data_IF_042496705542
#
_entry.id   IF_042496705542
#
_cell.length_a   1.000
_cell.length_b   1.000
_cell.length_c   1.000
_cell.angle_alpha   90.00
_cell.angle_beta   90.00
_cell.angle_gamma   90.00
#
_symmetry.space_group_name_H-M   'P 1'
#
loop_
_entity.id
_entity.type
_entity.pdbx_description
1 polymer ?
#
# COMPACT_ATOMS: atom_id res chain seq x y z
N UNK A 1 -49.46 51.90 -25.16
CA UNK A 1 -48.40 50.50 -25.96
C UNK A 1 -46.88 50.59 -25.98
N UNK A 2 -46.15 50.68 -24.98
CA UNK A 2 -44.66 50.96 -25.00
C UNK A 2 -43.83 50.48 -24.22
N UNK A 3 -43.78 49.14 -24.24
CA UNK A 3 -42.31 48.78 -23.34
C UNK A 3 -40.99 48.58 -24.31
N UNK A 4 -40.14 49.13 -22.82
CA UNK A 4 -38.30 49.32 -23.86
C UNK A 4 -37.77 48.11 -23.54
N UNK A 5 -37.77 47.06 -24.59
CA UNK A 5 -36.59 46.33 -24.66
C UNK A 5 -35.27 46.53 -24.22
N UNK A 6 -34.77 45.65 -22.70
CA UNK A 6 -33.40 45.62 -22.25
C UNK A 6 -32.61 45.12 -23.11
N UNK A 7 -31.68 45.44 -23.82
CA UNK A 7 -30.14 44.94 -23.90
C UNK A 7 -29.40 44.72 -22.98
N UNK A 8 -29.16 43.08 -22.90
CA UNK A 8 -28.10 42.41 -22.48
C UNK A 8 -26.90 42.35 -22.67
N UNK A 9 -25.87 43.05 -22.22
CA UNK A 9 -24.85 43.35 -22.73
C UNK A 9 -24.23 41.86 -22.83
N UNK A 10 -23.58 41.58 -23.98
CA UNK A 10 -22.81 40.14 -24.36
C UNK A 10 -21.20 40.10 -24.04
N UNK A 11 -20.86 40.23 -22.70
CA UNK A 11 -19.24 39.78 -22.51
C UNK A 11 -19.01 38.42 -22.98
N UNK A 12 -18.13 38.20 -23.74
CA UNK A 12 -17.15 36.72 -24.10
C UNK A 12 -16.53 36.43 -23.21
N UNK A 13 -16.43 35.22 -22.48
CA UNK A 13 -16.18 34.37 -21.72
C UNK A 13 -14.41 34.16 -22.34
N UNK A 14 -13.87 34.53 -21.76
CA UNK A 14 -12.54 34.13 -21.85
C UNK A 14 -12.23 32.97 -21.27
N UNK A 15 -12.33 31.94 -22.03
CA UNK A 15 -11.60 30.02 -21.41
C UNK A 15 -10.44 30.66 -21.27
N UNK A 16 -9.66 30.75 -20.59
CA UNK A 16 -8.23 30.32 -20.47
C UNK A 16 -7.95 28.74 -19.42
N UNK A 17 -8.03 28.02 -20.23
CA UNK A 17 -6.98 26.89 -19.62
C UNK A 17 -5.93 26.74 -20.34
N UNK A 18 -5.14 27.01 -19.60
CA UNK A 18 -3.55 26.96 -19.71
C UNK A 18 -3.39 25.54 -19.13
N UNK A 19 -3.33 24.38 -19.65
CA UNK A 19 -3.36 22.91 -19.38
C UNK A 19 -1.55 23.05 -19.89
N UNK A 20 -0.47 23.60 -19.31
CA UNK A 20 0.71 22.53 -19.94
C UNK A 20 0.69 20.99 -19.62
N UNK A 21 0.92 20.38 -20.32
CA UNK A 21 0.91 18.33 -19.68
C UNK A 21 2.43 18.49 -19.33
N UNK A 22 2.22 18.55 -17.63
CA UNK A 22 3.68 18.01 -17.55
C UNK A 22 4.06 16.53 -17.46
N UNK A 23 5.08 16.10 -17.84
CA UNK A 23 5.45 14.29 -18.17
C UNK A 23 5.34 14.15 -17.05
N UNK A 24 4.67 14.30 -16.15
CA UNK A 24 4.48 13.12 -15.06
C UNK A 24 2.84 13.50 -14.90
N UNK A 25 2.49 12.56 -15.74
CA UNK A 25 1.04 11.24 -15.00
C UNK A 25 1.66 9.87 -15.00
N UNK A 26 3.08 9.54 -14.33
CA UNK A 26 2.65 9.02 -13.47
C UNK A 26 1.42 8.17 -12.52
N UNK A 27 1.22 6.79 -12.93
CA UNK A 27 0.18 6.79 -11.90
C UNK A 27 0.36 7.45 -10.73
N UNK A 28 -1.28 7.61 -9.82
CA UNK A 28 -1.23 8.74 -8.79
C UNK A 28 -1.17 7.17 -7.76
N UNK A 29 -0.22 6.72 -7.54
CA UNK A 29 0.10 5.48 -6.63
C UNK A 29 0.17 6.13 -5.42
N UNK A 30 -0.13 7.18 -4.94
CA UNK A 30 -0.30 7.88 -3.55
C UNK A 30 -0.24 7.00 -2.23
N UNK A 31 -0.85 5.35 -2.35
CA UNK A 31 -1.08 4.66 -0.97
C UNK A 31 0.10 3.43 -1.11
N UNK A 32 1.51 3.72 -1.55
CA UNK A 32 2.42 2.47 -1.36
C UNK A 32 2.44 1.85 0.02
N UNK A 33 3.04 0.97 0.33
CA UNK A 33 3.36 0.31 1.69
C UNK A 33 4.09 -0.66 1.19
N UNK A 34 5.28 -0.29 2.25
CA UNK A 34 6.63 -1.36 2.00
C UNK A 34 6.55 -1.71 3.60
N UNK A 35 6.93 -2.74 3.61
CA UNK A 35 6.87 -3.72 4.83
C UNK A 35 8.14 -4.33 5.02
N UNK A 36 8.95 -3.84 5.59
CA UNK A 36 10.81 -4.09 5.32
C UNK A 36 11.24 -4.74 6.91
N UNK A 37 12.13 -5.80 7.16
CA UNK A 37 12.33 -7.10 7.88
C UNK A 37 13.69 -7.26 7.65
N UNK A 38 14.58 -6.97 8.86
CA UNK A 38 15.84 -7.21 9.47
C UNK A 38 15.87 -7.42 10.37
N UNK A 39 17.67 -8.05 11.01
CA UNK A 39 18.05 -8.09 12.05
C UNK A 39 17.46 -7.23 12.89
N UNK A 40 18.69 -5.85 12.36
CA UNK A 40 19.26 -4.85 13.47
C UNK A 40 19.08 -3.77 12.77
N UNK A 41 18.28 -2.36 12.53
CA UNK A 41 18.47 -0.86 12.38
C UNK A 41 19.52 -0.44 11.57
N UNK A 42 20.69 -0.67 12.63
CA UNK A 42 22.47 -0.57 12.76
C UNK A 42 23.08 -1.46 11.77
N UNK A 43 22.66 -3.03 11.29
CA UNK A 43 23.16 -3.90 10.42
C UNK A 43 22.81 -4.13 9.03
N UNK A 44 21.19 -4.20 9.01
CA UNK A 44 21.13 -4.83 7.54
C UNK A 44 19.73 -4.19 7.36
N UNK A 45 19.48 -2.71 7.49
CA UNK A 45 18.72 -1.89 7.36
C UNK A 45 18.69 -1.44 5.97
N UNK A 46 18.86 -2.57 4.51
CA UNK A 46 18.92 -1.48 3.59
C UNK A 46 18.34 -0.50 3.02
N UNK A 47 18.77 0.53 2.45
CA UNK A 47 18.49 1.81 1.85
C UNK A 47 17.48 2.65 3.23
N UNK A 48 17.89 2.24 4.50
CA UNK A 48 17.04 2.92 5.54
C UNK A 48 16.41 4.50 5.24
N UNK A 49 17.61 5.56 5.04
CA UNK A 49 17.62 6.60 4.70
C UNK A 49 16.65 7.28 3.48
N UNK A 50 17.05 6.35 2.19
CA UNK A 50 15.86 6.45 1.19
C UNK A 50 14.44 6.46 1.65
N UNK A 51 14.19 4.84 2.18
CA UNK A 51 12.39 5.23 2.51
C UNK A 51 12.14 5.70 3.54
N UNK A 52 12.94 6.20 4.57
CA UNK A 52 12.74 7.08 5.33
C UNK A 52 12.32 8.61 4.86
N UNK A 53 13.22 8.92 3.82
CA UNK A 53 12.61 9.96 2.91
C UNK A 53 11.53 10.17 2.31
N UNK A 54 11.33 8.55 1.48
CA UNK A 54 10.11 9.04 0.88
C UNK A 54 8.93 8.67 1.68
N UNK A 55 8.87 8.44 2.85
CA UNK A 55 8.37 8.36 3.75
C UNK A 55 7.58 9.46 4.63
N UNK A 56 8.29 10.51 5.03
CA UNK A 56 8.51 11.64 5.21
C UNK A 56 7.90 12.84 3.97
N UNK A 57 7.87 12.36 2.82
CA UNK A 57 7.02 12.82 1.96
C UNK A 57 5.87 12.56 2.01
N UNK A 58 5.85 11.68 2.05
CA UNK A 58 3.88 10.54 2.11
C UNK A 58 3.83 10.05 1.33
N UNK A 59 5.11 9.68 0.26
CA UNK A 59 4.97 8.77 -1.06
C UNK A 59 5.08 7.50 -0.78
N UNK A 60 5.01 6.72 0.60
CA UNK A 60 5.51 5.18 1.02
C UNK A 60 5.34 5.38 2.48
N UNK A 61 3.90 4.67 2.80
CA UNK A 61 4.23 4.23 4.35
C UNK A 61 5.30 2.96 4.32
N UNK A 62 6.24 2.72 5.31
CA UNK A 62 7.43 2.21 5.37
C UNK A 62 7.33 2.11 6.76
N UNK A 63 7.32 0.59 7.13
CA UNK A 63 7.19 -0.54 8.15
C UNK A 63 7.92 -1.37 8.49
N UNK A 64 9.33 -1.34 9.04
CA UNK A 64 10.47 -2.22 9.85
C UNK A 64 10.37 -2.90 10.56
N UNK A 65 10.29 -3.99 10.62
CA UNK A 65 10.61 -5.08 11.77
C UNK A 65 12.11 -5.69 11.70
N UNK A 66 12.15 -5.29 13.03
CA UNK A 66 13.40 -5.81 13.90
C UNK A 66 13.50 -6.82 14.73
N UNK A 67 14.13 -8.22 13.97
CA UNK A 67 14.13 -9.79 14.83
C UNK A 67 15.07 -9.48 16.03
N UNK A 68 15.93 -8.84 15.82
CA UNK A 68 17.12 -8.89 16.82
C UNK A 68 17.45 -7.69 17.59
N UNK A 69 16.99 -6.42 17.31
CA UNK A 69 16.99 -5.06 18.56
C UNK A 69 16.06 -4.98 19.76
N UNK A 70 15.32 -6.07 20.07
CA UNK A 70 14.63 -6.21 21.12
C UNK A 70 15.87 -7.08 22.12
N UNK A 71 15.21 -6.47 23.59
CA UNK A 71 15.82 -6.96 25.00
C UNK A 71 15.99 -8.79 24.45
N UNK A 72 16.86 -9.58 25.19
CA UNK A 72 16.72 -10.70 25.53
C UNK A 72 15.70 -11.46 26.05
N UNK A 73 14.82 -11.85 25.82
CA UNK A 73 13.48 -12.17 25.90
C UNK A 73 12.52 -11.85 25.32
N UNK A 74 12.55 -10.57 24.35
CA UNK A 74 11.40 -10.22 23.76
C UNK A 74 10.98 -10.51 22.68
N UNK A 75 9.71 -11.01 22.39
CA UNK A 75 9.43 -11.26 21.03
C UNK A 75 9.85 -10.64 19.95
N UNK A 76 10.84 -11.59 19.06
CA UNK A 76 11.37 -11.42 17.53
C UNK A 76 10.10 -10.69 17.16
N UNK A 77 10.13 -9.40 16.54
CA UNK A 77 9.54 -8.80 15.79
C UNK A 77 9.89 -9.14 14.08
N UNK A 78 8.82 -9.61 12.79
CA UNK A 78 8.83 -10.02 11.90
C UNK A 78 7.50 -8.82 11.02
N UNK A 79 8.18 -8.95 9.78
CA UNK A 79 7.14 -8.10 8.63
C UNK A 79 5.44 -8.46 8.84
N UNK A 80 5.34 -10.02 9.46
CA UNK A 80 4.15 -10.35 9.32
C UNK A 80 3.22 -9.76 10.35
N UNK A 81 3.76 -9.51 11.40
CA UNK A 81 3.22 -8.71 12.62
C UNK A 81 3.05 -7.73 12.65
N UNK A 82 3.87 -6.53 11.64
CA UNK A 82 3.53 -4.74 11.22
C UNK A 82 2.48 -4.68 10.29
N UNK A 83 2.05 -5.87 9.30
CA UNK A 83 1.06 -6.39 8.28
C UNK A 83 -0.40 -6.60 9.55
N UNK A 84 0.02 -7.19 10.28
CA UNK A 84 -1.18 -7.31 11.98
C UNK A 84 -1.75 -6.10 12.05
N UNK A 85 -0.59 -5.33 12.82
CA UNK A 85 -0.92 -3.95 13.30
C UNK A 85 -1.56 -3.18 12.13
N UNK A 86 -1.15 -3.10 11.06
CA UNK A 86 -1.54 -2.24 10.01
C UNK A 86 -3.00 -2.90 9.50
N UNK A 87 -3.37 -3.79 10.25
CA UNK A 87 -4.57 -4.89 9.49
C UNK A 87 -5.83 -4.01 8.70
N UNK A 88 -6.40 -2.96 9.41
CA UNK A 88 -7.29 -2.35 8.98
C UNK A 88 -6.97 -1.32 7.46
N UNK A 89 -5.82 -1.01 7.59
CA UNK A 89 -5.21 -0.11 6.76
C UNK A 89 -5.09 -1.63 5.11
N UNK A 90 -4.38 -1.80 5.88
CA UNK A 90 -4.03 -2.78 4.79
C UNK A 90 -5.08 -3.31 4.03
N UNK A 91 -6.36 -3.91 4.84
CA UNK A 91 -7.79 -4.19 4.43
C UNK A 91 -8.39 -3.10 3.40
N UNK A 92 -8.15 -2.16 3.63
CA UNK A 92 -8.99 -1.13 2.55
C UNK A 92 -7.94 -0.83 1.21
N UNK A 93 -6.34 -0.80 1.41
CA UNK A 93 -5.85 -1.13 0.37
C UNK A 93 -6.44 -2.22 -0.47
N UNK A 94 -6.67 -3.34 -0.06
CA UNK A 94 -7.01 -5.01 -0.78
C UNK A 94 -7.99 -4.80 -1.53
N UNK A 95 -9.26 -3.57 -0.45
CA UNK A 95 -10.69 -3.34 -1.42
C UNK A 95 -10.59 -2.46 -2.32
N UNK A 96 -9.69 -1.64 -2.14
CA UNK A 96 -9.00 -0.40 -3.16
C UNK A 96 -8.57 -1.07 -4.64
N UNK A 97 -7.96 -2.37 -4.75
CA UNK A 97 -7.93 -2.95 -5.50
C UNK A 97 -6.39 -2.95 -5.62
N UNK A 98 -5.35 -2.84 -4.54
CA UNK A 98 -4.15 -3.20 -4.50
C UNK A 98 -3.30 -4.18 -5.07
N UNK A 99 -2.25 -4.04 -5.05
CA UNK A 99 -1.08 -4.91 -5.53
C UNK A 99 -0.31 -5.42 -4.39
N UNK A 100 -0.06 -6.57 -4.31
CA UNK A 100 1.08 -7.20 -3.48
C UNK A 100 2.27 -7.71 -3.72
N UNK A 101 2.94 -7.44 -3.45
CA UNK A 101 4.63 -8.20 -4.03
C UNK A 101 5.03 -8.58 -2.68
N UNK A 102 5.56 -10.27 -2.74
CA UNK A 102 6.15 -10.74 -1.70
C UNK A 102 7.56 -11.26 -2.63
N UNK A 103 8.19 -10.69 -1.82
CA UNK A 103 9.94 -11.04 -1.99
C UNK A 103 10.32 -10.84 -0.98
N UNK A 104 11.92 -12.36 -1.35
CA UNK A 104 13.19 -12.56 0.10
C UNK A 104 13.05 -13.99 0.17
N UNK A 105 13.30 -14.43 1.35
CA UNK A 105 13.63 -16.14 1.16
C UNK A 105 12.76 -17.00 1.00
N UNK A 106 12.54 -17.79 0.08
CA UNK A 106 11.12 -18.64 -0.02
C UNK A 106 10.81 -19.33 1.40
N UNK A 107 11.43 -19.53 1.93
CA UNK A 107 11.62 -20.64 3.26
C UNK A 107 10.33 -20.71 4.23
N UNK A 108 10.23 -19.39 4.52
CA UNK A 108 9.25 -19.53 5.85
C UNK A 108 8.47 -17.73 5.68
N UNK A 109 9.11 -16.90 5.04
CA UNK A 109 8.43 -15.61 5.31
C UNK A 109 7.40 -15.39 4.29
N UNK A 110 7.36 -16.10 3.21
CA UNK A 110 5.97 -16.17 1.97
C UNK A 110 4.85 -16.64 2.66
N UNK A 111 5.30 -18.12 3.01
CA UNK A 111 4.16 -18.13 3.81
C UNK A 111 3.47 -17.65 4.88
N UNK A 112 4.17 -17.19 6.08
CA UNK A 112 3.72 -16.52 7.01
C UNK A 112 2.93 -15.07 6.72
N UNK A 113 3.80 -14.48 5.21
CA UNK A 113 3.10 -13.22 4.87
C UNK A 113 1.32 -14.00 4.64
N UNK A 114 1.53 -14.42 3.48
CA UNK A 114 -0.02 -15.13 3.15
C UNK A 114 -0.82 -15.31 3.98
N UNK A 115 -0.41 -16.26 4.70
CA UNK A 115 -1.31 -16.74 6.16
C UNK A 115 -1.71 -15.84 7.07
N UNK A 116 -0.76 -14.40 6.93
CA UNK A 116 -1.45 -13.21 7.54
C UNK A 116 -1.90 -12.23 6.56
N UNK A 117 -2.28 -12.22 5.49
CA UNK A 117 -3.39 -11.87 4.56
C UNK A 117 -4.57 -12.05 4.74
N UNK A 118 -4.53 -13.65 4.71
CA UNK A 118 -5.40 -14.18 5.49
C UNK A 118 -6.25 -13.78 6.56
N UNK A 119 -5.80 -13.46 7.22
CA UNK A 119 -6.28 -13.46 8.92
C UNK A 119 -6.43 -11.63 8.85
N UNK A 120 -6.07 -10.95 8.15
CA UNK A 120 -6.39 -9.47 7.81
C UNK A 120 -8.06 -9.50 7.18
N UNK A 121 -8.13 -10.42 5.54
CA UNK A 121 -9.44 -10.88 5.56
C UNK A 121 -10.56 -11.22 6.11
N UNK A 122 -9.90 -12.50 6.78
CA UNK A 122 -10.83 -13.09 7.74
C UNK A 122 -11.71 -11.71 8.83
N UNK A 123 -10.29 -11.38 9.84
CA UNK A 123 -11.11 -10.56 10.45
C UNK A 123 -11.60 -8.80 10.44
N UNK A 124 -11.09 -8.35 9.20
CA UNK A 124 -11.54 -6.85 8.93
C UNK A 124 -12.60 -7.23 7.97
N UNK A 125 -12.49 -7.80 7.03
CA UNK A 125 -14.05 -8.12 5.82
C UNK A 125 -14.95 -8.74 6.21
N UNK A 126 -15.01 -9.81 7.57
CA UNK A 126 -16.29 -10.11 8.10
C UNK A 126 -16.24 -11.88 7.55
N UNK A 127 -15.20 -12.55 6.78
CA UNK A 127 -15.13 -13.18 6.00
C UNK A 127 -14.86 -14.73 6.99
N UNK A 128 -15.34 -15.75 7.00
CA UNK A 128 -14.98 -17.09 7.36
C UNK A 128 -13.53 -17.35 6.51
N UNK A 129 -13.11 -18.21 7.49
CA UNK A 129 -12.00 -18.50 6.88
C UNK A 129 -11.44 -19.11 5.99
N UNK A 130 -12.49 -20.07 5.32
CA UNK A 130 -12.63 -20.65 3.70
C UNK A 130 -12.84 -19.42 2.62
N UNK A 131 -13.72 -18.76 3.15
CA UNK A 131 -13.81 -17.43 2.02
C UNK A 131 -12.16 -16.83 2.18
N UNK A 132 -12.11 -16.06 3.46
CA UNK A 132 -10.72 -15.78 3.45
C UNK A 132 -9.47 -15.96 2.45
N UNK A 133 -9.34 -17.40 2.53
CA UNK A 133 -8.44 -18.58 1.72
C UNK A 133 -9.14 -17.92 0.68
N UNK A 134 -9.77 -18.35 0.16
CA UNK A 134 -10.48 -18.87 -1.52
C UNK A 134 -9.96 -16.55 -2.02
N UNK A 135 -10.47 -15.66 -1.33
CA UNK A 135 -9.98 -14.25 -1.89
C UNK A 135 -8.46 -14.03 -1.75
N UNK A 136 -7.76 -14.79 -1.18
CA UNK A 136 -6.25 -14.50 -1.21
C UNK A 136 -5.91 -15.41 -2.82
N UNK A 137 -6.58 -16.56 -2.48
CA UNK A 137 -6.20 -17.27 -3.83
C UNK A 137 -6.47 -16.49 -5.21
N UNK A 138 -7.83 -15.91 -5.01
CA UNK A 138 -8.26 -15.34 -6.17
C UNK A 138 -7.50 -14.54 -6.55
N UNK A 139 -6.73 -13.16 -5.75
CA UNK A 139 -5.38 -12.65 -5.77
C UNK A 139 -4.73 -13.26 -6.46
N UNK A 140 -3.79 -14.47 -5.78
CA UNK A 140 -3.25 -14.95 -6.94
C UNK A 140 -2.98 -15.09 -8.40
N UNK A 141 -4.71 -15.44 -8.42
CA UNK A 141 -5.07 -16.00 -9.76
C UNK A 141 -5.22 -14.59 -10.82
N UNK A 142 -5.83 -13.48 -10.44
CA UNK A 142 -5.94 -12.46 -11.02
C UNK A 142 -4.78 -12.00 -11.34
N UNK A 143 -3.46 -11.89 -10.65
CA UNK A 143 -2.28 -11.19 -10.88
C UNK A 143 -1.90 -10.42 -9.88
N UNK A 144 -2.96 -10.14 -9.17
CA UNK A 144 -2.89 -9.25 -8.16
C UNK A 144 -2.14 -9.56 -7.10
N UNK A 145 -1.64 -10.80 -6.34
CA UNK A 145 -0.88 -11.19 -5.71
C UNK A 145 0.29 -11.87 -6.16
N UNK A 146 1.75 -11.35 -5.98
CA UNK A 146 2.75 -11.95 -6.93
C UNK A 146 4.26 -12.51 -5.91
N UNK A 147 4.57 -13.87 -5.78
CA UNK A 147 5.74 -13.90 -4.80
C UNK A 147 6.89 -13.96 -5.81
N UNK A 148 7.94 -13.45 -5.33
CA UNK A 148 9.45 -13.58 -5.63
C UNK A 148 10.24 -13.17 -5.22
N UNK A 149 10.57 -14.93 -4.63
CA UNK A 149 11.31 -15.37 -3.64
C UNK A 149 11.94 -17.05 -4.57
N UNK A 150 13.16 -16.81 -3.57
CA UNK A 150 14.83 -17.79 -4.04
C UNK A 150 14.60 -18.29 -2.75
N UNK A 151 15.33 -19.57 -3.35
CA UNK A 151 15.87 -20.43 -2.14
C UNK A 151 16.85 -21.02 -2.32
#
# INVERSE_FOLDING_TARGET
MSSPRSARANSPLQVQTSITPSTHQLINCTANALYFGCRSAKQDEHYASEWATHSERQELVYRVAYSRDGKEGDARQYVQDRIREDAPRVWQRLQEGAWVFISGSANKMPKAVKDTLVDVVEKQGGYDRLRAIDYVNEMARNGRLLEECWS
#
